data_IF_368727334373
#
_entry.id   IF_368727334373
#
_cell.length_a   1.000
_cell.length_b   1.000
_cell.length_c   1.000
_cell.angle_alpha   90.00
_cell.angle_beta   90.00
_cell.angle_gamma   90.00
#
_symmetry.space_group_name_H-M   'P 1'
#
loop_
_entity.id
_entity.type
_entity.pdbx_description
1 polymer ?
#
# COMPACT_ATOMS: atom_id res chain seq x y z
N UNK A 1 5.72 6.55 -44.49
CA UNK A 1 4.81 5.86 -44.14
C UNK A 1 5.21 5.67 -42.44
N UNK A 2 4.73 6.28 -41.52
CA UNK A 2 5.09 6.40 -39.97
C UNK A 2 4.24 5.91 -39.58
N UNK A 3 4.12 5.10 -38.20
CA UNK A 3 3.10 4.16 -37.40
C UNK A 3 3.80 4.42 -36.18
N UNK A 4 3.21 5.47 -35.20
CA UNK A 4 3.69 5.08 -33.62
C UNK A 4 2.37 4.27 -33.40
N UNK A 5 2.77 3.39 -32.21
CA UNK A 5 2.09 2.68 -31.21
C UNK A 5 2.31 3.20 -29.99
N UNK A 6 2.12 4.00 -29.52
CA UNK A 6 2.16 4.40 -27.70
C UNK A 6 0.97 5.66 -27.49
N UNK A 7 -0.43 5.06 -27.53
CA UNK A 7 -1.48 6.12 -27.11
C UNK A 7 -2.10 4.72 -26.18
N UNK A 8 -1.71 5.31 -24.60
CA UNK A 8 -2.76 4.63 -23.47
C UNK A 8 -4.28 5.07 -23.75
N UNK A 9 -5.56 4.11 -23.56
CA UNK A 9 -6.98 4.86 -23.91
C UNK A 9 -6.89 5.60 -23.06
N UNK A 10 -7.86 6.97 -23.00
CA UNK A 10 -8.12 8.37 -22.55
C UNK A 10 -8.81 7.63 -21.47
N UNK A 11 -8.95 8.00 -20.69
CA UNK A 11 -9.66 8.22 -19.06
C UNK A 11 -11.09 8.76 -19.26
N UNK A 12 -12.08 7.42 -19.24
CA UNK A 12 -13.68 7.49 -19.05
C UNK A 12 -13.76 7.17 -17.61
N UNK A 13 -14.43 8.22 -17.01
CA UNK A 13 -15.05 8.48 -15.70
C UNK A 13 -17.04 7.31 -16.13
N UNK A 14 -16.47 6.01 -15.88
CA UNK A 14 -18.29 5.68 -16.15
C UNK A 14 -19.00 5.83 -14.35
N UNK A 15 -20.42 6.33 -14.73
CA UNK A 15 -21.45 6.61 -13.29
C UNK A 15 -21.81 4.40 -13.46
N UNK A 16 -21.76 4.76 -12.01
CA UNK A 16 -22.55 3.28 -11.66
C UNK A 16 -23.80 2.98 -12.24
N UNK A 17 -24.04 1.77 -12.84
CA UNK A 17 -25.37 1.66 -13.28
C UNK A 17 -25.47 0.30 -12.05
N UNK A 18 -26.67 0.43 -11.57
CA UNK A 18 -26.76 -0.83 -10.36
C UNK A 18 -27.02 -2.12 -11.26
N UNK A 19 -26.73 -2.93 -10.96
CA UNK A 19 -27.15 -4.54 -11.08
C UNK A 19 -26.81 -5.51 -9.65
N UNK A 20 -27.64 -6.60 -9.49
CA UNK A 20 -27.51 -7.28 -8.18
C UNK A 20 -26.73 -8.27 -8.68
N UNK A 21 -25.78 -8.58 -7.35
CA UNK A 21 -25.63 -10.23 -6.99
C UNK A 21 -25.05 -10.23 -5.56
N UNK A 22 -25.86 -11.37 -5.10
CA UNK A 22 -25.90 -11.58 -3.60
C UNK A 22 -24.76 -12.61 -3.30
N UNK A 23 -24.37 -12.70 -2.11
CA UNK A 23 -23.18 -13.45 -1.38
C UNK A 23 -23.84 -14.59 -0.51
N UNK A 24 -23.91 -15.50 -0.84
CA UNK A 24 -24.34 -16.80 0.39
C UNK A 24 -23.32 -16.82 1.10
N UNK A 25 -23.50 -16.08 2.63
CA UNK A 25 -22.93 -16.32 3.53
C UNK A 25 -22.98 -17.71 4.36
N UNK A 26 -21.85 -18.17 4.82
CA UNK A 26 -21.65 -19.78 5.51
C UNK A 26 -20.97 -19.00 6.85
N UNK A 27 -22.76 -19.34 7.52
CA UNK A 27 -22.80 -18.95 9.03
C UNK A 27 -21.84 -20.03 9.81
N UNK A 28 -20.84 -18.91 10.37
CA UNK A 28 -20.21 -19.08 11.78
C UNK A 28 -21.25 -18.64 13.08
N UNK A 29 -21.97 -19.55 14.45
CA UNK A 29 -22.52 -19.05 15.18
C UNK A 29 -21.38 -18.14 16.48
N UNK A 30 -21.46 -17.48 16.69
CA UNK A 30 -21.64 -16.91 17.87
C UNK A 30 -21.78 -15.72 18.85
N UNK A 31 -22.58 -16.31 19.49
CA UNK A 31 -23.27 -15.22 20.12
C UNK A 31 -23.02 -14.26 21.30
N UNK A 32 -21.77 -13.09 20.73
CA UNK A 32 -21.66 -12.13 21.26
C UNK A 32 -22.31 -10.64 20.72
N UNK A 33 -22.48 -9.73 21.20
CA UNK A 33 -22.82 -8.44 21.01
C UNK A 33 -21.67 -7.86 20.11
N UNK A 34 -20.52 -8.07 20.66
CA UNK A 34 -19.21 -7.68 19.87
C UNK A 34 -18.61 -9.44 19.29
N UNK A 35 -18.97 -10.08 18.40
CA UNK A 35 -18.43 -11.27 17.50
C UNK A 35 -16.88 -11.36 17.60
N UNK A 36 -16.53 -12.65 17.19
CA UNK A 36 -15.07 -13.04 17.54
C UNK A 36 -14.31 -11.78 16.12
N UNK A 37 -14.02 -10.89 16.76
CA UNK A 37 -13.47 -9.49 16.41
C UNK A 37 -12.42 -9.72 15.44
N UNK A 38 -12.73 -9.44 14.05
CA UNK A 38 -12.70 -9.64 12.94
C UNK A 38 -11.87 -8.29 12.61
N UNK A 39 -11.58 -7.40 13.53
CA UNK A 39 -11.79 -5.82 12.37
C UNK A 39 -10.89 -5.00 13.82
N UNK A 40 -9.76 -4.54 13.73
CA UNK A 40 -9.14 -3.09 13.02
C UNK A 40 -9.66 -2.13 13.60
N UNK A 41 -9.76 -1.61 14.32
CA UNK A 41 -10.28 0.01 14.97
C UNK A 41 -8.60 0.94 15.09
N UNK A 42 -9.13 1.33 13.91
CA UNK A 42 -7.88 2.89 13.55
C UNK A 42 -7.61 3.88 15.30
N UNK A 43 -8.66 3.47 15.69
CA UNK A 43 -8.60 4.38 17.29
C UNK A 43 -7.57 4.12 18.26
N UNK A 44 -7.60 2.33 18.07
CA UNK A 44 -6.95 1.40 19.11
C UNK A 44 -5.06 2.15 19.43
N UNK A 45 -5.11 2.27 17.83
CA UNK A 45 -3.39 2.44 18.18
C UNK A 45 -2.26 1.76 18.06
N UNK A 46 -3.08 -0.04 17.35
CA UNK A 46 -2.29 -1.00 17.35
C UNK A 46 -1.48 -0.58 16.11
N UNK A 47 -0.43 -1.65 15.90
CA UNK A 47 0.68 -1.58 15.06
C UNK A 47 1.15 -3.16 14.93
N UNK A 48 1.31 -3.62 13.68
CA UNK A 48 1.87 -4.63 13.00
C UNK A 48 3.13 -4.29 12.65
N UNK A 49 4.03 -5.50 12.98
CA UNK A 49 5.34 -5.21 13.03
C UNK A 49 5.56 -6.25 11.66
N UNK A 50 6.02 -6.27 10.94
CA UNK A 50 6.59 -7.13 9.97
C UNK A 50 7.87 -6.82 9.34
N UNK A 51 8.82 -8.24 9.83
CA UNK A 51 10.21 -8.09 9.26
C UNK A 51 10.02 -8.48 7.63
N UNK A 52 11.32 -7.85 6.88
CA UNK A 52 11.62 -8.13 5.49
C UNK A 52 12.73 -8.69 5.36
N UNK A 53 12.58 -9.61 4.26
CA UNK A 53 13.98 -10.35 4.30
C UNK A 53 14.32 -10.31 3.00
N UNK A 54 15.17 -10.19 2.53
CA UNK A 54 15.52 -10.35 1.27
C UNK A 54 16.10 -11.99 0.75
N UNK A 55 15.53 -12.54 0.25
CA UNK A 55 15.52 -13.65 -0.22
C UNK A 55 16.75 -13.70 -1.62
N UNK A 56 16.74 -13.41 -2.36
CA UNK A 56 17.45 -13.21 -3.84
C UNK A 56 18.00 -11.75 -4.05
N UNK A 57 18.71 -11.74 -5.08
CA UNK A 57 18.66 -10.16 -5.61
C UNK A 57 17.19 -9.48 -6.26
N UNK A 58 16.41 -10.61 -6.49
CA UNK A 58 15.23 -9.80 -6.73
C UNK A 58 14.21 -10.20 -6.08
N UNK A 59 14.00 -11.00 -4.84
CA UNK A 59 13.00 -11.49 -4.26
C UNK A 59 13.29 -11.48 -2.30
N UNK A 60 12.12 -11.08 -2.04
CA UNK A 60 11.92 -10.93 -0.62
C UNK A 60 10.63 -11.86 0.24
N UNK A 61 10.94 -12.10 1.55
CA UNK A 61 9.68 -12.39 2.09
C UNK A 61 9.23 -11.59 3.12
N UNK A 62 8.16 -11.34 3.38
CA UNK A 62 7.59 -11.12 4.58
C UNK A 62 6.79 -11.65 5.16
N UNK A 63 7.39 -11.35 6.86
CA UNK A 63 6.43 -12.47 7.85
C UNK A 63 6.33 -11.19 8.86
N UNK A 64 5.44 -11.63 9.91
CA UNK A 64 5.29 -11.33 10.98
C UNK A 64 6.27 -11.12 12.01
N UNK A 65 6.95 -10.23 13.09
CA UNK A 65 7.94 -10.60 14.17
C UNK A 65 7.41 -11.45 15.14
N UNK A 66 6.15 -11.46 15.03
CA UNK A 66 5.34 -12.09 16.26
C UNK A 66 5.57 -13.58 15.42
N UNK A 67 5.67 -14.33 14.39
CA UNK A 67 5.68 -15.18 13.35
C UNK A 67 6.01 -15.04 12.26
N UNK A 68 7.10 -15.38 12.75
CA UNK A 68 8.43 -15.70 11.36
C UNK A 68 7.65 -16.50 10.00
N UNK A 69 6.64 -17.52 10.08
CA UNK A 69 6.44 -17.98 8.71
C UNK A 69 6.29 -16.66 7.74
N UNK A 70 6.30 -16.89 6.39
CA UNK A 70 6.36 -15.80 6.06
C UNK A 70 5.16 -16.02 5.04
N UNK A 71 4.22 -14.17 5.32
CA UNK A 71 3.25 -14.32 4.40
C UNK A 71 3.31 -14.01 3.16
N UNK A 72 4.34 -13.23 2.71
CA UNK A 72 4.09 -12.92 1.44
C UNK A 72 5.48 -12.95 1.05
N UNK A 73 5.63 -13.26 -0.50
CA UNK A 73 6.33 -13.08 -1.61
C UNK A 73 6.30 -11.97 -2.38
N UNK A 74 7.56 -10.78 -2.07
CA UNK A 74 7.86 -10.36 -2.79
C UNK A 74 8.58 -10.64 -4.25
N UNK A 75 8.47 -10.04 -5.21
CA UNK A 75 9.34 -9.99 -6.63
C UNK A 75 9.63 -9.25 -7.48
N UNK A 76 10.60 -8.55 -7.55
CA UNK A 76 10.85 -7.23 -8.47
C UNK A 76 11.25 -8.33 -10.37
N UNK A 77 10.77 -7.41 -10.72
CA UNK A 77 10.61 -8.28 -12.10
C UNK A 77 10.73 -7.11 -13.42
N UNK A 78 12.00 -7.41 -13.88
CA UNK A 78 12.63 -7.09 -14.76
C UNK A 78 12.11 -7.15 -16.30
N UNK A 79 10.87 -7.79 -16.61
CA UNK A 79 10.48 -7.85 -18.23
C UNK A 79 8.92 -7.25 -17.95
N UNK A 80 9.07 -6.60 -19.14
CA UNK A 80 7.72 -5.69 -19.56
C UNK A 80 6.37 -6.54 -19.55
N UNK A 81 6.92 -7.47 -19.93
CA UNK A 81 5.06 -8.78 -20.29
C UNK A 81 4.84 -9.38 -19.21
N UNK A 82 5.33 -8.73 -17.75
CA UNK A 82 4.34 -9.22 -16.33
C UNK A 82 3.58 -7.98 -16.16
N UNK A 83 2.74 -8.68 -15.24
CA UNK A 83 1.24 -7.60 -15.08
C UNK A 83 2.27 -6.25 -14.43
N UNK A 84 3.25 -6.10 -13.59
CA UNK A 84 4.48 -4.92 -13.37
C UNK A 84 5.29 -5.13 -13.13
N UNK A 85 6.31 -4.47 -12.55
CA UNK A 85 7.47 -3.87 -11.96
C UNK A 85 8.25 -5.02 -10.64
N UNK A 86 6.90 -4.90 -10.03
CA UNK A 86 7.28 -5.24 -8.31
C UNK A 86 5.73 -6.42 -8.49
N UNK A 87 5.52 -7.49 -7.75
CA UNK A 87 4.29 -8.26 -7.80
C UNK A 87 4.43 -8.85 -5.84
N UNK A 88 3.12 -9.31 -5.36
CA UNK A 88 3.16 -9.88 -4.43
C UNK A 88 2.30 -10.82 -4.44
N UNK A 89 3.13 -11.95 -3.96
CA UNK A 89 2.76 -13.50 -3.78
C UNK A 89 2.04 -13.50 -2.52
N UNK A 90 0.78 -14.45 -2.42
CA UNK A 90 0.89 -15.21 -1.23
C UNK A 90 2.18 -16.09 -0.64
N UNK A 91 2.68 -16.38 0.29
CA UNK A 91 4.27 -17.39 0.74
C UNK A 91 3.84 -18.97 0.46
N UNK A 92 3.18 -19.47 0.85
CA UNK A 92 2.69 -20.56 0.53
C UNK A 92 2.22 -21.33 -0.31
N UNK A 93 2.07 -20.67 -1.65
CA UNK A 93 2.12 -21.38 -2.57
C UNK A 93 2.46 -20.34 -3.87
N UNK A 94 3.90 -21.47 -4.57
CA UNK A 94 4.13 -20.46 -5.57
C UNK A 94 3.26 -20.53 -6.81
N UNK A 95 2.00 -20.97 -6.99
CA UNK A 95 1.33 -21.52 -8.14
C UNK A 95 0.65 -20.02 -8.58
N UNK A 96 -0.06 -19.88 -7.19
CA UNK A 96 -1.05 -18.46 -7.50
C UNK A 96 -0.83 -17.40 -8.17
N UNK A 97 -1.26 -16.39 -8.45
CA UNK A 97 -1.31 -15.48 -9.28
C UNK A 97 -0.90 -13.96 -8.33
N UNK A 98 -0.34 -13.01 -8.89
CA UNK A 98 -0.23 -11.80 -7.67
C UNK A 98 -1.51 -11.58 -7.10
N UNK A 99 -1.50 -11.08 -6.01
CA UNK A 99 -2.28 -10.46 -5.54
C UNK A 99 -2.64 -8.83 -5.63
N UNK A 100 -1.22 -8.75 -5.45
CA UNK A 100 -1.21 -6.89 -5.53
C UNK A 100 0.46 -6.93 -6.50
N UNK A 101 -0.15 -5.51 -7.35
CA UNK A 101 1.50 -5.46 -8.02
C UNK A 101 1.51 -3.93 -8.51
N UNK A 102 2.59 -3.44 -8.66
CA UNK A 102 3.31 -1.97 -8.72
C UNK A 102 3.49 -2.03 -10.70
N UNK A 103 3.52 -1.13 -11.07
CA UNK A 103 3.98 -0.30 -12.99
C UNK A 103 4.85 1.15 -12.18
N UNK A 104 6.02 0.85 -12.41
CA UNK A 104 6.79 2.19 -12.09
C UNK A 104 7.41 2.47 -13.50
N UNK A 105 6.97 3.80 -12.98
CA UNK A 105 7.47 4.74 -14.14
C UNK A 105 8.85 4.58 -14.91
N UNK A 106 8.90 4.90 -16.33
CA UNK A 106 10.03 4.69 -16.97
C UNK A 106 11.34 5.88 -16.55
N UNK A 107 10.25 7.51 -16.87
CA UNK A 107 11.10 8.62 -15.97
C UNK A 107 10.70 9.17 -14.81
N UNK A 108 10.50 8.81 -13.76
CA UNK A 108 10.21 8.71 -12.24
C UNK A 108 10.66 10.71 -11.67
N UNK A 109 11.81 10.90 -12.36
CA UNK A 109 12.12 12.27 -12.03
C UNK A 109 11.88 13.26 -12.70
N UNK A 110 11.44 13.13 -14.34
CA UNK A 110 11.86 13.95 -15.12
C UNK A 110 10.15 14.57 -15.47
N UNK A 111 9.34 13.80 -15.12
CA UNK A 111 7.56 14.16 -15.81
C UNK A 111 7.20 14.66 -14.23
N UNK A 112 6.05 15.73 -14.55
CA UNK A 112 5.65 16.76 -14.19
C UNK A 112 3.79 15.86 -14.03
N UNK A 113 3.90 14.68 -14.73
CA UNK A 113 2.36 14.64 -15.19
C UNK A 113 2.48 12.96 -14.79
N UNK A 114 3.64 12.25 -15.31
CA UNK A 114 3.34 10.78 -14.73
C UNK A 114 3.67 10.27 -13.51
N UNK A 115 3.10 10.15 -12.60
CA UNK A 115 2.86 9.70 -11.45
C UNK A 115 4.30 8.54 -11.67
N UNK A 116 5.26 8.60 -10.22
CA UNK A 116 6.51 7.47 -9.88
C UNK A 116 5.93 6.31 -10.09
N UNK A 117 5.17 5.21 -9.62
CA UNK A 117 4.16 4.37 -9.99
C UNK A 117 2.80 4.66 -10.35
N UNK A 118 2.04 3.29 -10.39
CA UNK A 118 1.06 3.20 -10.16
C UNK A 118 0.67 1.42 -9.15
N UNK A 119 -0.54 1.24 -8.50
CA UNK A 119 -0.47 0.15 -7.65
C UNK A 119 -1.48 -0.13 -8.04
N UNK A 120 -2.04 -1.83 -7.79
CA UNK A 120 -3.04 -2.32 -7.40
C UNK A 120 -2.72 -3.39 -6.67
N UNK A 121 -3.93 -3.52 -5.82
CA UNK A 121 -3.85 -4.43 -5.04
C UNK A 121 -5.49 -5.42 -4.68
N UNK A 122 -6.08 -4.99 -5.77
CA UNK A 122 -7.15 -5.62 -5.95
C UNK A 122 -7.38 -7.24 -7.34
N UNK A 123 -6.94 -7.71 -7.27
CA UNK A 123 -6.41 -8.69 -7.93
C UNK A 123 -5.83 -7.92 -9.88
N UNK A 124 -5.00 -7.85 -9.78
CA UNK A 124 -3.97 -7.00 -11.14
C UNK A 124 -3.88 -7.76 -12.31
N UNK A 125 -4.44 -8.95 -12.12
CA UNK A 125 -4.35 -9.90 -13.36
C UNK A 125 -6.26 -9.58 -14.39
N UNK A 126 -6.93 -9.14 -13.44
CA UNK A 126 -8.16 -8.43 -13.96
C UNK A 126 -7.80 -7.35 -14.85
N UNK A 127 -8.63 -7.11 -15.60
CA UNK A 127 -8.96 -5.88 -16.69
C UNK A 127 -9.58 -4.76 -16.33
N UNK A 128 -10.50 -4.87 -15.25
CA UNK A 128 -11.27 -4.01 -14.34
C UNK A 128 -10.76 -3.72 -13.26
N UNK A 129 -9.48 -4.14 -12.89
CA UNK A 129 -8.67 -3.60 -11.46
C UNK A 129 -7.96 -1.92 -11.64
N UNK A 130 -8.31 -1.79 -10.33
CA UNK A 130 -8.02 -0.20 -10.20
C UNK A 130 -6.56 -0.13 -9.65
N UNK A 131 -6.10 0.55 -10.32
CA UNK A 131 -4.93 1.07 -10.23
C UNK A 131 -4.55 2.92 -9.69
N UNK A 132 -3.95 2.68 -8.64
CA UNK A 132 -4.31 3.82 -7.79
C UNK A 132 -2.69 5.06 -8.01
N UNK A 133 -2.36 5.98 -8.35
CA UNK A 133 -1.50 6.53 -9.06
C UNK A 133 -0.35 7.02 -7.43
N UNK A 134 0.81 6.50 -7.13
CA UNK A 134 1.57 7.68 -6.72
C UNK A 134 2.53 8.59 -6.81
N UNK A 135 1.92 9.76 -6.89
CA UNK A 135 2.45 10.99 -7.11
C UNK A 135 3.58 11.78 -6.24
N UNK A 136 4.16 12.47 -7.24
CA UNK A 136 5.28 13.75 -6.21
C UNK A 136 3.90 14.67 -6.24
N UNK A 137 3.83 15.40 -4.38
CA UNK A 137 3.68 16.34 -4.46
C UNK A 137 3.99 17.72 -5.25
N UNK A 138 3.53 18.06 -6.05
CA UNK A 138 3.99 19.97 -6.22
C UNK A 138 4.12 20.90 -4.89
N UNK A 139 2.86 20.67 -4.23
CA UNK A 139 2.99 21.84 -3.09
C UNK A 139 4.09 21.66 -2.13
N UNK A 140 5.00 23.41 -1.89
CA UNK A 140 5.82 23.56 -1.02
C UNK A 140 5.87 23.36 0.32
N UNK A 141 4.43 22.97 0.81
CA UNK A 141 4.05 22.89 2.20
C UNK A 141 4.18 21.04 2.10
N UNK A 142 4.05 20.57 1.65
CA UNK A 142 4.22 18.39 1.39
C UNK A 142 5.35 18.28 0.77
N UNK A 143 6.50 18.33 0.83
CA UNK A 143 7.99 17.54 0.85
C UNK A 143 7.63 16.09 0.28
N UNK A 144 7.51 15.50 -0.20
CA UNK A 144 6.97 13.94 -0.46
C UNK A 144 6.14 13.40 -1.63
N UNK A 145 5.82 11.99 -1.49
CA UNK A 145 5.43 11.43 -2.24
C UNK A 145 3.92 11.18 -1.60
N UNK A 146 2.81 11.17 -2.42
CA UNK A 146 1.07 11.07 -2.16
C UNK A 146 0.36 10.15 -2.95
N UNK A 147 -0.11 9.21 -2.04
CA UNK A 147 -0.85 8.45 -3.15
C UNK A 147 -2.30 8.29 -2.13
N UNK A 148 -3.33 7.69 -2.68
CA UNK A 148 -5.14 7.09 -2.34
C UNK A 148 -4.35 6.30 -2.53
N UNK A 149 -4.85 5.84 -1.23
CA UNK A 149 -4.90 4.64 -0.42
C UNK A 149 -6.18 4.55 0.12
N UNK A 150 -6.95 2.94 -0.17
CA UNK A 150 -8.01 2.13 0.17
C UNK A 150 -7.54 1.77 1.48
N UNK A 151 -8.63 2.14 2.48
CA UNK A 151 -8.42 2.23 3.99
C UNK A 151 -9.94 1.82 4.45
N UNK A 152 -9.97 0.67 5.58
CA UNK A 152 -11.02 0.63 6.53
C UNK A 152 -11.20 1.10 7.53
N UNK A 153 -11.80 2.74 7.61
CA UNK A 153 -11.59 3.30 9.01
C UNK A 153 -12.50 2.79 10.38
N UNK A 154 -13.81 1.93 9.94
CA UNK A 154 -14.67 1.65 10.63
C UNK A 154 -14.43 0.08 10.41
N UNK A 155 -14.84 -0.81 11.75
CA UNK A 155 -15.03 -2.32 11.17
C UNK A 155 -16.23 -2.69 11.12
N UNK A 156 -16.39 -3.74 9.86
CA UNK A 156 -17.60 -3.57 8.87
C UNK A 156 -18.00 -3.04 8.21
N UNK A 157 -17.04 -1.65 7.97
CA UNK A 157 -17.58 -1.17 6.48
C UNK A 157 -16.69 -1.24 5.69
N UNK A 158 -17.12 -1.33 4.31
CA UNK A 158 -16.28 -1.00 2.84
C UNK A 158 -14.94 0.10 3.58
N UNK A 159 -13.58 -0.36 2.58
CA UNK A 159 -13.01 0.46 2.81
C UNK A 159 -12.96 1.68 1.33
N UNK A 160 -12.36 2.90 2.03
CA UNK A 160 -13.03 4.17 1.58
C UNK A 160 -11.16 4.97 1.27
N UNK A 161 -10.77 5.41 -0.42
CA UNK A 161 -9.90 5.79 -0.71
C UNK A 161 -9.22 6.92 0.77
N UNK A 162 -8.60 7.25 0.73
CA UNK A 162 -7.81 8.62 1.40
C UNK A 162 -6.43 8.89 0.89
N UNK A 163 -6.07 9.87 1.16
CA UNK A 163 -4.90 10.45 0.73
C UNK A 163 -3.77 10.66 2.20
N UNK A 164 -2.61 9.99 1.34
CA UNK A 164 -1.38 10.03 2.60
C UNK A 164 -0.28 10.21 1.55
N UNK A 165 0.62 11.13 2.62
CA UNK A 165 2.13 11.28 2.49
C UNK A 165 2.95 10.69 2.69
N UNK A 166 4.07 10.39 1.99
CA UNK A 166 5.61 9.72 1.88
C UNK A 166 6.18 10.58 2.21
N UNK A 167 7.20 11.21 3.34
CA UNK A 167 7.32 11.49 4.38
C UNK A 167 9.14 10.67 4.11
N UNK A 168 10.34 11.15 3.66
CA UNK A 168 11.63 10.54 4.02
C UNK A 168 12.75 10.88 4.54
N UNK A 169 13.11 10.74 5.62
CA UNK A 169 13.77 10.92 6.72
C UNK A 169 15.26 10.36 7.03
N UNK A 170 16.00 10.27 7.85
CA UNK A 170 17.41 9.33 8.05
C UNK A 170 16.79 7.91 8.94
N UNK A 171 15.82 8.30 10.14
CA UNK A 171 14.94 7.42 10.27
C UNK A 171 14.06 7.39 11.29
N UNK A 172 12.85 6.75 11.27
CA UNK A 172 12.79 5.66 9.75
C UNK A 172 12.87 6.53 8.78
N UNK A 173 13.71 5.39 7.59
CA UNK A 173 14.10 6.29 6.64
C UNK A 173 12.28 6.63 5.92
N UNK A 174 11.30 5.99 5.92
CA UNK A 174 9.99 6.49 5.31
C UNK A 174 8.79 6.38 6.10
N UNK A 175 8.24 7.27 6.36
CA UNK A 175 6.77 7.60 7.05
C UNK A 175 5.77 7.89 6.35
N UNK A 176 4.36 7.07 6.95
CA UNK A 176 3.76 7.42 5.72
C UNK A 176 2.33 7.86 6.85
N UNK A 177 2.23 9.15 6.36
CA UNK A 177 1.33 10.08 7.11
C UNK A 177 -0.26 10.10 6.83
N UNK A 178 -1.48 10.34 7.31
CA UNK A 178 -2.76 10.21 6.70
C UNK A 178 -2.58 12.02 6.29
N UNK A 179 -3.19 12.38 5.31
CA UNK A 179 -3.53 13.50 4.75
C UNK A 179 -4.61 14.11 5.20
N UNK A 180 -4.88 15.35 6.04
CA UNK A 180 -6.55 15.64 6.26
C UNK A 180 -6.83 15.49 7.44
N UNK A 181 -8.44 15.50 7.65
CA UNK A 181 -8.83 15.22 8.62
C UNK A 181 -8.55 13.69 9.17
N UNK A 182 -8.32 13.35 10.74
CA UNK A 182 -8.72 12.08 10.79
C UNK A 182 -10.20 11.32 10.75
N UNK A 183 -10.81 10.07 10.97
CA UNK A 183 -11.65 9.94 10.82
C UNK A 183 -12.35 10.26 12.20
N UNK A 184 -13.96 10.53 12.22
CA UNK A 184 -14.29 10.93 13.73
C UNK A 184 -13.67 11.53 14.76
N UNK A 185 -12.34 12.64 13.92
CA UNK A 185 -12.02 14.13 14.64
C UNK A 185 -12.63 15.07 14.69
N UNK A 186 -13.61 15.79 14.93
CA UNK A 186 -14.15 16.68 15.04
C UNK A 186 -13.58 18.17 13.77
N UNK A 187 -13.87 18.63 13.25
CA UNK A 187 -12.98 20.06 12.50
C UNK A 187 -12.53 21.00 13.66
N UNK A 188 -13.21 21.08 14.48
CA UNK A 188 -12.64 21.95 15.36
C UNK A 188 -11.41 22.05 16.38
N UNK A 189 -11.36 20.39 16.12
CA UNK A 189 -9.67 20.02 16.47
C UNK A 189 -8.75 19.62 15.92
N UNK A 190 -9.47 19.76 14.16
CA UNK A 190 -7.88 19.24 13.59
C UNK A 190 -7.61 20.48 13.19
N UNK A 191 -7.77 22.01 13.13
CA UNK A 191 -7.43 23.20 12.84
C UNK A 191 -5.75 23.61 13.74
N UNK A 192 -5.92 22.63 15.32
CA UNK A 192 -4.89 23.27 15.80
C UNK A 192 -3.80 22.00 16.76
N UNK A 193 -4.44 20.96 15.52
CA UNK A 193 -2.84 19.57 15.48
C UNK A 193 -1.89 19.97 14.61
N UNK A 194 -0.60 20.41 15.03
CA UNK A 194 0.83 19.64 14.87
C UNK A 194 0.37 18.13 14.11
N UNK A 195 0.90 17.46 12.94
CA UNK A 195 0.38 16.11 12.75
C UNK A 195 1.03 15.43 13.56
N UNK A 196 0.36 14.23 14.53
CA UNK A 196 0.52 14.07 16.00
C UNK A 196 1.10 12.67 15.54
N UNK A 197 1.76 11.68 16.34
CA UNK A 197 1.58 9.80 16.67
C UNK A 197 0.74 9.74 15.39
N UNK A 198 -0.73 9.94 15.88
CA UNK A 198 -2.07 9.36 15.78
C UNK A 198 -2.14 9.70 14.17
N UNK A 199 -1.32 10.43 13.34
CA UNK A 199 -1.47 10.59 11.94
C UNK A 199 -0.43 9.74 11.30
N UNK A 200 0.27 9.06 11.88
CA UNK A 200 1.53 7.96 11.45
C UNK A 200 0.95 6.70 11.02
N UNK A 201 0.70 6.30 9.89
CA UNK A 201 -0.02 5.21 9.36
C UNK A 201 0.98 4.04 9.27
N UNK A 202 2.34 4.15 8.26
CA UNK A 202 3.24 3.31 8.45
C UNK A 202 4.85 3.94 8.64
N UNK A 203 5.69 2.91 9.11
CA UNK A 203 7.34 3.30 9.06
C UNK A 203 7.89 2.37 8.94
N UNK A 204 8.90 3.07 8.20
CA UNK A 204 10.45 1.52 7.92
C UNK A 204 11.62 2.03 8.79
N UNK A 205 11.79 0.67 8.95
CA UNK A 205 13.26 1.19 9.85
C UNK A 205 14.43 -0.01 8.93
N UNK A 206 15.32 0.64 8.17
CA UNK A 206 16.07 0.01 7.42
C UNK A 206 17.56 -0.75 8.43
N UNK A 207 17.43 -2.04 8.32
CA UNK A 207 18.79 -2.97 8.58
C UNK A 207 19.70 -2.04 8.82
N UNK A 208 20.71 -1.78 9.81
CA UNK A 208 21.85 -0.94 9.76
C UNK A 208 23.38 -1.72 9.66
N UNK A 209 24.35 -1.41 9.56
CA UNK A 209 25.13 -1.80 9.04
C UNK A 209 26.14 -2.42 10.60
N UNK A 210 25.30 -1.55 11.51
CA UNK A 210 25.16 -2.77 12.68
C UNK A 210 25.02 -3.59 13.24
N UNK A 211 23.96 -4.10 12.50
CA UNK A 211 23.00 -5.09 12.83
C UNK A 211 21.86 -4.43 12.78
N UNK A 212 20.79 -5.33 12.82
CA UNK A 212 19.23 -5.71 12.77
C UNK A 212 18.56 -5.97 11.93
N UNK A 213 17.23 -5.63 11.43
CA UNK A 213 16.62 -6.38 10.46
C UNK A 213 15.66 -4.75 9.78
N UNK A 214 15.21 -5.38 8.39
CA UNK A 214 14.29 -4.24 8.02
C UNK A 214 13.02 -4.32 8.67
N UNK A 215 12.52 -3.50 8.90
CA UNK A 215 11.26 -3.81 9.93
C UNK A 215 10.40 -2.86 9.28
N UNK A 216 9.14 -3.39 8.87
CA UNK A 216 7.86 -2.42 8.51
C UNK A 216 6.71 -2.30 9.40
N UNK A 217 6.46 -1.08 9.70
CA UNK A 217 5.64 -0.65 11.24
C UNK A 217 4.58 -0.18 10.04
N UNK A 218 3.18 -1.10 10.08
CA UNK A 218 1.63 -0.89 9.68
C UNK A 218 1.10 -0.78 10.68
N UNK A 219 -0.02 0.41 10.44
CA UNK A 219 -1.39 0.50 11.37
C UNK A 219 -1.86 -0.87 11.29
N UNK A 220 -2.17 -1.76 12.98
CA UNK A 220 -3.49 -2.15 12.41
C UNK A 220 -4.39 -1.30 12.16
N UNK A 221 -5.81 -2.29 11.25
CA UNK A 221 -6.71 -1.20 11.30
C UNK A 221 -7.42 -1.54 9.72
N UNK A 222 -5.98 -1.39 9.12
CA UNK A 222 -6.99 -0.84 7.49
C UNK A 222 -7.33 -1.66 6.64
N UNK A 223 -7.49 -3.15 7.06
CA UNK A 223 -7.50 -4.15 5.80
C UNK A 223 -6.65 -4.42 4.86
N UNK A 224 -7.13 -5.30 4.16
CA UNK A 224 -5.84 -6.25 3.40
C UNK A 224 -5.21 -5.08 2.08
N UNK A 225 -6.62 -4.56 1.44
CA UNK A 225 -5.71 -3.89 0.51
C UNK A 225 -5.02 -2.78 1.06
N UNK A 226 -4.92 -1.83 2.01
CA UNK A 226 -4.23 -0.73 2.93
C UNK A 226 -2.78 -1.65 2.80
N UNK A 227 -2.71 -2.46 3.32
CA UNK A 227 -1.44 -3.16 4.23
C UNK A 227 -0.76 -3.64 2.78
N UNK A 228 -1.40 -4.68 1.42
CA UNK A 228 -0.94 -4.73 0.28
C UNK A 228 -0.38 -3.02 -0.32
N UNK A 229 -1.15 -1.81 -0.25
CA UNK A 229 -0.51 -1.09 -0.68
C UNK A 229 0.66 0.02 -0.05
N UNK A 230 0.51 -0.48 1.26
CA UNK A 230 1.95 0.32 2.10
C UNK A 230 3.24 -0.56 1.97
N UNK A 231 3.24 -2.21 1.64
CA UNK A 231 4.07 -2.74 1.39
C UNK A 231 4.50 -2.79 -0.37
N UNK A 232 3.80 -2.39 -1.06
CA UNK A 232 4.05 -2.23 -2.95
C UNK A 232 4.87 -0.65 -2.21
N UNK A 233 4.05 0.29 -2.02
CA UNK A 233 4.62 1.59 -1.70
C UNK A 233 6.27 1.29 -1.32
N UNK A 234 6.22 0.93 -0.44
CA UNK A 234 7.80 0.75 0.11
C UNK A 234 8.71 0.24 -0.62
N UNK A 235 8.53 -0.80 -1.44
CA UNK A 235 9.54 -1.16 -2.27
C UNK A 235 9.53 -0.20 -3.74
N UNK A 236 8.72 0.11 -3.83
CA UNK A 236 8.54 1.79 -4.86
C UNK A 236 9.57 2.74 -4.56
N UNK A 237 9.61 2.77 -3.23
CA UNK A 237 10.21 4.19 -2.81
C UNK A 237 11.74 2.90 -2.86
N UNK A 238 11.80 2.14 -2.52
CA UNK A 238 13.51 1.46 -2.27
C UNK A 238 14.18 1.92 -3.30
N UNK A 239 13.12 1.25 -4.31
CA UNK A 239 13.51 1.08 -5.80
C UNK A 239 13.66 2.63 -6.72
N UNK A 240 13.07 3.37 -6.11
CA UNK A 240 13.73 4.52 -6.89
C UNK A 240 14.80 5.37 -6.27
N UNK A 241 14.96 4.86 -4.78
CA UNK A 241 16.35 5.71 -4.56
C UNK A 241 17.71 4.75 -4.85
N UNK A 242 17.48 4.03 -5.83
CA UNK A 242 18.17 2.71 -6.34
C UNK A 242 18.90 2.22 -5.08
N UNK A 243 18.33 1.89 -3.84
CA UNK A 243 18.21 1.26 -2.70
C UNK A 243 18.22 -0.18 -2.81
N UNK A 244 19.42 -1.00 -2.38
CA UNK A 244 18.12 -2.40 -2.32
C UNK A 244 18.40 -2.44 -0.19
N UNK A 245 17.35 -3.41 0.10
CA UNK A 245 17.09 -3.65 1.40
C UNK A 245 18.02 -4.78 1.21
N UNK A 246 18.80 -4.81 2.67
CA UNK A 246 20.54 -5.51 3.10
C UNK A 246 19.88 -6.76 3.57
#
# INVERSE_FOLDING_TARGET
MSHNPSELPPYSEKHDSEEKSTPTSIQTTTNRIAGTINTCSVKDGQVDYFTVVRDSPTSYHVSLTIDPTPIYRIELVSDSTKLGDIQVFPANDPNLPAIAAARLSTNPKKSKTEPAATTCVSSPHDPNSTWWPLTRSSTVLLTGIVSPIPIITVPGRAAITHNFSWEISSEPIYRLWWCGQLPFVPKSGFVHVPRGPEYQFAAMTRKSAAGGENILEIRRGGGLDFELTVLLHFFVLVHMEKGQLL
#
